data_IF_708186697690
#
_entry.id   IF_708186697690
#
_cell.length_a   1.000
_cell.length_b   1.000
_cell.length_c   1.000
_cell.angle_alpha   90.00
_cell.angle_beta   90.00
_cell.angle_gamma   90.00
#
_symmetry.space_group_name_H-M   'P 1'
#
loop_
_entity.id
_entity.type
_entity.pdbx_description
1 polymer ?
#
# COMPACT_ATOMS: atom_id res chain seq x y z
N UNK A 1 -2.06 -40.12 18.20
CA UNK A 1 -2.06 -39.00 17.70
C UNK A 1 -0.64 -38.98 17.48
N UNK A 2 -0.69 -38.06 16.12
CA UNK A 2 0.65 -37.82 15.28
C UNK A 2 1.22 -36.50 16.05
N UNK A 3 2.06 -36.95 16.83
CA UNK A 3 2.57 -35.62 17.75
C UNK A 3 3.74 -34.86 16.95
N UNK A 4 4.46 -35.80 16.12
CA UNK A 4 5.44 -35.58 15.40
C UNK A 4 4.83 -34.79 14.43
N UNK A 5 4.16 -34.93 13.56
CA UNK A 5 3.67 -34.24 12.25
C UNK A 5 2.93 -33.00 12.39
N UNK A 6 2.61 -32.82 13.91
CA UNK A 6 1.98 -31.49 14.57
C UNK A 6 3.28 -30.63 14.89
N UNK A 7 4.76 -31.19 15.42
CA UNK A 7 5.38 -30.62 15.40
C UNK A 7 6.12 -30.25 14.12
N UNK A 8 5.90 -30.46 13.61
CA UNK A 8 6.70 -30.22 12.18
C UNK A 8 6.52 -29.71 11.24
N UNK A 9 5.12 -29.77 11.67
CA UNK A 9 3.74 -28.63 10.40
C UNK A 9 4.01 -27.23 11.55
N UNK A 10 4.43 -27.06 13.00
CA UNK A 10 4.45 -25.65 13.28
C UNK A 10 5.74 -24.93 13.22
N UNK A 11 6.69 -25.88 13.01
CA UNK A 11 8.18 -25.87 13.32
C UNK A 11 8.36 -25.41 11.67
N UNK A 12 7.81 -25.87 10.82
CA UNK A 12 7.74 -25.30 9.49
C UNK A 12 7.30 -23.67 9.20
N UNK A 13 5.96 -23.98 9.85
CA UNK A 13 5.25 -22.54 9.99
C UNK A 13 5.94 -21.47 10.53
N UNK A 14 6.76 -21.88 11.65
CA UNK A 14 7.51 -20.80 12.09
C UNK A 14 8.66 -20.13 11.60
N UNK A 15 9.21 -21.12 10.93
CA UNK A 15 10.51 -20.93 10.27
C UNK A 15 10.16 -20.42 8.88
N UNK A 16 9.11 -20.37 8.65
CA UNK A 16 8.53 -19.98 7.27
C UNK A 16 8.23 -18.68 7.87
N UNK A 17 7.34 -18.15 8.86
CA UNK A 17 7.16 -16.59 8.76
C UNK A 17 8.24 -16.04 9.73
N UNK A 18 9.21 -16.57 10.87
CA UNK A 18 9.58 -15.79 11.41
C UNK A 18 11.12 -15.54 10.75
N UNK A 19 11.78 -16.45 10.32
CA UNK A 19 13.09 -16.39 9.64
C UNK A 19 13.14 -15.99 8.17
N UNK A 20 12.10 -16.68 7.48
CA UNK A 20 12.00 -16.40 5.80
C UNK A 20 10.88 -15.27 5.96
N UNK A 21 10.31 -14.79 6.73
CA UNK A 21 9.42 -13.53 6.71
C UNK A 21 7.93 -13.85 5.41
N UNK A 22 7.64 -14.78 5.97
CA UNK A 22 6.15 -15.19 5.15
C UNK A 22 5.30 -14.65 6.39
N UNK A 23 4.15 -14.37 5.65
CA UNK A 23 3.16 -13.38 6.17
C UNK A 23 1.89 -14.70 6.08
N UNK A 24 1.05 -14.90 6.88
CA UNK A 24 0.03 -15.39 7.25
C UNK A 24 -1.15 -14.81 6.66
N UNK A 25 -1.79 -15.62 5.18
CA UNK A 25 -3.03 -15.11 4.56
C UNK A 25 -4.29 -15.32 5.10
N UNK A 26 -3.93 -16.91 5.18
CA UNK A 26 -5.41 -17.68 5.80
C UNK A 26 -4.53 -18.22 6.95
N UNK A 27 -5.63 -18.74 7.89
CA UNK A 27 -5.27 -19.94 8.94
C UNK A 27 -6.78 -20.61 9.12
N UNK A 28 -6.92 -22.04 8.95
CA UNK A 28 -8.32 -22.62 8.98
C UNK A 28 -8.39 -22.99 10.25
N UNK A 29 -9.86 -23.15 10.92
CA UNK A 29 -10.32 -23.53 12.38
C UNK A 29 -9.82 -24.61 12.31
N UNK A 30 -9.77 -25.71 11.78
CA UNK A 30 -8.85 -26.83 12.25
C UNK A 30 -7.68 -26.73 12.84
N UNK A 31 -6.90 -25.65 12.46
CA UNK A 31 -5.59 -25.21 12.24
C UNK A 31 -4.36 -26.33 11.86
N UNK A 32 -4.89 -27.00 10.90
CA UNK A 32 -4.15 -28.19 10.12
C UNK A 32 -3.58 -27.87 8.52
N UNK A 33 -4.30 -26.45 8.27
CA UNK A 33 -3.88 -25.62 6.81
C UNK A 33 -3.72 -24.57 7.14
N UNK A 34 -2.57 -24.13 6.84
CA UNK A 34 -2.09 -22.37 6.29
C UNK A 34 -1.23 -22.34 5.15
N UNK A 35 -2.11 -20.86 5.13
CA UNK A 35 -1.73 -20.39 3.40
C UNK A 35 -0.47 -19.26 3.74
N UNK A 36 0.44 -18.98 3.27
CA UNK A 36 1.46 -17.97 3.37
C UNK A 36 1.80 -17.62 2.40
N UNK A 37 2.34 -15.96 2.70
CA UNK A 37 2.50 -15.49 1.27
C UNK A 37 3.73 -14.50 1.74
N UNK A 38 5.06 -14.07 0.13
CA UNK A 38 5.91 -13.19 0.82
C UNK A 38 6.66 -13.04 -0.64
N UNK A 39 5.68 -11.92 -0.86
CA UNK A 39 5.75 -11.23 -2.40
C UNK A 39 6.68 -10.86 -2.92
N UNK A 40 8.08 -10.57 -1.94
CA UNK A 40 9.58 -10.75 -2.58
C UNK A 40 9.87 -11.86 -3.19
N UNK A 41 9.53 -12.82 -2.61
CA UNK A 41 10.10 -14.24 -3.59
C UNK A 41 9.46 -14.48 -4.72
N UNK A 42 10.05 -14.14 -5.64
CA UNK A 42 9.20 -14.64 -7.06
C UNK A 42 9.66 -16.10 -7.77
N UNK A 43 10.43 -16.89 -6.63
CA UNK A 43 9.95 -18.27 -7.24
C UNK A 43 9.01 -18.95 -6.22
N UNK A 44 8.85 -18.78 -5.17
CA UNK A 44 7.55 -19.26 -4.27
C UNK A 44 6.73 -18.02 -3.66
N UNK A 45 6.53 -17.55 -4.47
CA UNK A 45 5.68 -16.35 -3.77
C UNK A 45 4.70 -16.60 -2.83
N UNK A 46 3.78 -18.19 -2.79
CA UNK A 46 2.88 -18.81 -1.81
C UNK A 46 3.34 -20.13 -1.82
N UNK A 47 2.77 -20.05 -0.11
CA UNK A 47 3.18 -21.93 0.43
C UNK A 47 1.77 -21.91 1.32
N UNK A 48 1.55 -23.03 0.83
CA UNK A 48 0.19 -24.02 2.16
C UNK A 48 1.15 -24.87 2.99
N UNK A 49 0.94 -25.28 4.25
CA UNK A 49 1.37 -25.78 4.68
C UNK A 49 -0.15 -26.79 5.07
N UNK A 50 0.13 -28.02 4.74
CA UNK A 50 -1.52 -28.91 5.64
C UNK A 50 -0.68 -30.36 6.28
N UNK A 51 -1.33 -30.03 7.36
CA UNK A 51 -0.90 -31.49 8.16
C UNK A 51 -2.59 -32.12 8.07
N UNK A 52 -2.35 -33.18 7.07
CA UNK A 52 -3.16 -34.47 6.92
C UNK A 52 -2.12 -35.59 6.85
N UNK A 53 -2.78 -37.28 7.45
CA UNK A 53 -2.26 -38.07 6.82
C UNK A 53 -2.85 -38.64 5.47
N UNK A 54 -2.49 -38.68 4.57
CA UNK A 54 -2.49 -39.08 3.63
C UNK A 54 -2.79 -40.49 3.07
N UNK A 55 -3.89 -41.04 2.70
CA UNK A 55 -4.52 -42.53 2.25
C UNK A 55 -3.78 -42.40 0.41
N UNK A 56 -4.53 -42.06 -0.40
CA UNK A 56 -4.60 -42.36 -1.72
C UNK A 56 -3.95 -41.40 -2.63
N UNK A 57 -3.61 -41.54 -3.83
CA UNK A 57 -2.97 -40.54 -4.60
C UNK A 57 -3.82 -40.33 -5.35
N UNK A 58 -5.01 -40.59 -5.42
CA UNK A 58 -6.27 -39.95 -6.16
C UNK A 58 -6.96 -38.62 -5.09
N UNK A 59 -6.62 -38.91 -3.70
CA UNK A 59 -6.79 -38.04 -2.89
C UNK A 59 -6.38 -36.84 -2.86
N UNK A 60 -5.36 -37.12 -3.02
CA UNK A 60 -3.67 -35.87 -3.18
C UNK A 60 -4.11 -35.17 -4.57
N UNK A 61 -4.31 -35.84 -5.50
CA UNK A 61 -4.43 -35.14 -7.17
C UNK A 61 -5.81 -33.93 -6.59
N UNK A 62 -6.56 -34.38 -6.31
CA UNK A 62 -8.09 -33.37 -6.05
C UNK A 62 -7.73 -32.34 -5.10
N UNK A 63 -6.60 -32.45 -3.83
CA UNK A 63 -6.58 -31.57 -3.26
C UNK A 63 -5.60 -30.40 -4.28
N UNK A 64 -4.21 -31.31 -4.85
CA UNK A 64 -3.63 -30.20 -5.77
C UNK A 64 -4.47 -29.49 -6.76
N UNK A 65 -5.25 -29.77 -7.07
CA UNK A 65 -7.04 -29.51 -7.70
C UNK A 65 -7.03 -28.03 -7.68
N UNK A 66 -7.24 -28.06 -6.16
CA UNK A 66 -8.21 -27.22 -5.41
C UNK A 66 -6.98 -26.31 -4.59
N UNK A 67 -5.91 -26.87 -4.58
CA UNK A 67 -5.05 -25.79 -4.53
C UNK A 67 -4.18 -25.07 -5.43
N UNK A 68 -4.57 -25.35 -6.95
CA UNK A 68 -4.46 -24.75 -7.89
C UNK A 68 -5.81 -23.55 -8.23
N UNK A 69 -6.33 -24.11 -8.00
CA UNK A 69 -8.49 -23.58 -8.37
C UNK A 69 -7.81 -21.88 -7.10
N UNK A 70 -7.43 -22.31 -5.71
CA UNK A 70 -7.26 -21.30 -4.55
C UNK A 70 -6.00 -20.00 -5.27
N UNK A 71 -5.04 -21.15 -5.40
CA UNK A 71 -3.66 -19.90 -6.63
C UNK A 71 -4.18 -19.33 -6.90
N UNK A 72 -4.99 -19.40 -8.47
CA UNK A 72 -5.26 -19.26 -9.39
C UNK A 72 -6.69 -17.94 -8.87
N UNK A 73 -6.92 -18.06 -7.62
CA UNK A 73 -7.64 -16.50 -7.55
C UNK A 73 -6.62 -15.82 -6.34
N UNK A 74 -5.51 -16.16 -6.11
CA UNK A 74 -4.36 -15.34 -5.35
C UNK A 74 -3.92 -14.46 -6.51
N UNK A 75 -3.80 -14.97 -7.39
CA UNK A 75 -2.95 -14.86 -8.50
C UNK A 75 -3.41 -13.54 -9.06
N UNK A 76 -4.83 -13.53 -9.30
CA UNK A 76 -5.88 -12.66 -9.66
C UNK A 76 -6.05 -11.11 -9.03
N UNK A 77 -5.83 -11.93 -7.37
CA UNK A 77 -6.01 -10.28 -6.55
C UNK A 77 -4.17 -9.77 -6.08
N UNK A 78 -3.33 -10.75 -6.73
CA UNK A 78 -2.22 -10.03 -6.36
C UNK A 78 -1.97 -9.40 -7.79
N UNK A 79 -2.17 -9.72 -8.80
CA UNK A 79 -2.40 -9.28 -10.36
C UNK A 79 -1.24 -9.24 -10.91
N UNK A 80 -0.99 -10.37 -10.66
CA UNK A 80 0.44 -11.10 -11.40
C UNK A 80 0.30 -12.07 -12.72
N UNK A 81 1.29 -12.14 -13.45
CA UNK A 81 1.05 -13.20 -14.78
C UNK A 81 0.98 -14.41 -13.72
N UNK A 82 2.02 -14.59 -14.07
CA UNK A 82 2.55 -16.11 -13.20
C UNK A 82 2.21 -15.93 -11.55
N UNK A 83 2.00 -17.52 -11.04
CA UNK A 83 2.19 -17.90 -9.82
C UNK A 83 2.14 -19.00 -9.72
N UNK A 84 3.72 -19.43 -8.70
CA UNK A 84 4.17 -20.43 -7.99
C UNK A 84 3.67 -20.56 -6.54
N UNK A 85 2.86 -21.68 -6.53
CA UNK A 85 2.40 -22.17 -5.04
C UNK A 85 3.42 -23.33 -4.55
N UNK A 86 3.86 -23.65 -3.69
CA UNK A 86 4.76 -24.44 -3.12
C UNK A 86 4.02 -25.37 -1.76
N UNK A 87 3.33 -26.24 -2.14
CA UNK A 87 2.27 -26.99 -1.79
C UNK A 87 2.55 -28.07 -1.03
N UNK A 88 3.10 -28.46 0.62
CA UNK A 88 3.74 -28.97 1.42
C UNK A 88 2.46 -29.87 2.36
N UNK A 89 2.64 -30.89 2.55
CA UNK A 89 1.72 -31.87 2.57
C UNK A 89 3.04 -32.91 4.27
N UNK A 90 2.58 -32.60 5.26
CA UNK A 90 2.98 -32.82 6.42
C UNK A 90 2.07 -34.30 7.37
N UNK A 91 2.54 -35.12 6.62
CA UNK A 91 1.79 -36.45 7.24
C UNK A 91 2.65 -37.96 7.51
N UNK A 92 1.91 -38.53 8.17
CA UNK A 92 3.11 -39.73 8.86
C UNK A 92 3.54 -40.35 7.85
N UNK A 93 2.45 -40.88 6.96
CA UNK A 93 3.08 -41.81 5.39
C UNK A 93 2.90 -41.18 4.29
N UNK A 94 3.74 -41.57 3.08
CA UNK A 94 3.00 -41.17 2.12
C UNK A 94 1.99 -41.90 1.87
N UNK A 95 1.52 -41.55 0.29
CA UNK A 95 0.16 -42.49 0.12
C UNK A 95 0.68 -44.29 -0.07
N UNK A 96 -0.24 -44.70 0.06
CA UNK A 96 -0.21 -46.33 -0.11
C UNK A 96 -0.08 -46.65 -1.34
N UNK A 97 -0.10 -45.52 -2.30
CA UNK A 97 0.00 -46.21 -3.84
C UNK A 97 0.85 -45.32 -4.46
N UNK A 98 1.18 -45.58 -5.89
CA UNK A 98 2.06 -44.98 -6.58
C UNK A 98 1.80 -43.15 -6.74
N UNK A 99 2.71 -42.20 -6.15
CA UNK A 99 1.83 -41.27 -6.58
C UNK A 99 3.31 -39.89 -6.60
N UNK A 100 4.19 -40.54 -7.07
CA UNK A 100 5.46 -39.81 -7.41
C UNK A 100 5.53 -39.03 -8.98
N UNK A 101 4.52 -39.56 -9.85
CA UNK A 101 4.49 -39.23 -10.97
C UNK A 101 3.63 -38.19 -10.60
N UNK A 102 2.49 -38.00 -9.54
CA UNK A 102 1.71 -36.61 -9.60
C UNK A 102 2.86 -35.16 -9.26
N UNK A 103 3.57 -35.27 -8.73
CA UNK A 103 4.39 -34.68 -7.76
C UNK A 103 5.82 -34.02 -8.26
N UNK A 104 6.17 -34.99 -9.29
CA UNK A 104 7.52 -34.80 -9.84
C UNK A 104 7.48 -33.71 -11.15
N UNK A 105 6.51 -33.11 -11.28
CA UNK A 105 6.36 -32.09 -12.33
C UNK A 105 4.93 -31.20 -11.50
N UNK A 106 4.93 -29.84 -11.73
CA UNK A 106 4.15 -28.92 -11.26
C UNK A 106 3.08 -29.12 -12.28
N UNK A 107 1.96 -28.91 -11.11
CA UNK A 107 0.38 -28.94 -11.67
C UNK A 107 -0.07 -28.00 -12.51
N UNK A 108 -0.43 -27.55 -13.54
CA UNK A 108 -1.22 -26.35 -13.66
C UNK A 108 -2.83 -26.16 -13.70
N UNK A 109 -3.25 -25.47 -13.53
CA UNK A 109 -4.54 -25.21 -13.49
C UNK A 109 -5.23 -24.89 -15.10
N UNK A 110 -5.79 -25.51 -15.34
CA UNK A 110 -6.76 -25.25 -17.23
C UNK A 110 -5.59 -25.07 -17.82
N UNK A 111 -6.26 -24.63 -18.87
CA UNK A 111 -5.45 -24.19 -20.68
C UNK A 111 -4.83 -22.94 -19.98
N UNK A 112 -4.38 -22.30 -19.23
CA UNK A 112 -4.11 -20.57 -19.15
C UNK A 112 -2.35 -20.67 -18.53
N UNK A 113 -2.04 -22.33 -18.23
CA UNK A 113 -0.96 -22.13 -17.49
C UNK A 113 0.11 -21.04 -16.77
N UNK A 114 -1.15 -20.66 -16.19
CA UNK A 114 -0.24 -19.66 -15.35
C UNK A 114 -0.26 -20.02 -13.80
N UNK A 115 -0.91 -20.58 -13.37
CA UNK A 115 -0.25 -21.16 -11.86
C UNK A 115 0.18 -22.49 -11.59
N UNK A 116 1.38 -22.55 -11.24
CA UNK A 116 1.88 -23.43 -11.13
C UNK A 116 2.05 -23.99 -9.66
N UNK A 117 1.46 -25.51 -9.42
CA UNK A 117 1.49 -25.88 -7.95
C UNK A 117 2.80 -26.73 -8.05
N UNK A 118 4.26 -26.81 -7.11
CA UNK A 118 4.86 -27.53 -6.89
C UNK A 118 4.09 -28.60 -5.82
N UNK A 119 4.82 -29.97 -5.45
CA UNK A 119 4.53 -30.30 -4.06
C UNK A 119 5.43 -31.18 -3.67
N UNK A 120 5.39 -31.05 -2.13
CA UNK A 120 6.15 -31.69 -1.36
C UNK A 120 5.82 -32.04 -0.33
N UNK A 121 6.10 -33.50 -0.29
CA UNK A 121 5.42 -34.55 1.14
C UNK A 121 6.80 -34.48 2.14
N UNK A 122 6.15 -34.53 3.42
CA UNK A 122 7.06 -34.48 4.38
C UNK A 122 6.24 -35.95 5.37
N UNK A 123 7.14 -37.01 5.29
CA UNK A 123 6.85 -37.93 5.63
C UNK A 123 7.43 -38.70 6.71
N UNK A 124 7.54 -39.38 7.20
CA UNK A 124 8.15 -40.48 8.41
C UNK A 124 9.79 -40.81 8.42
N UNK A 125 9.60 -41.08 7.19
CA UNK A 125 11.23 -41.43 5.97
C UNK A 125 11.68 -40.76 5.28
N UNK A 126 11.24 -39.62 4.75
CA UNK A 126 11.61 -38.50 3.12
C UNK A 126 11.82 -37.22 4.03
N UNK A 127 11.69 -36.92 5.40
CA UNK A 127 12.53 -35.60 6.06
C UNK A 127 13.37 -34.93 5.17
N UNK A 128 14.07 -35.45 5.20
CA UNK A 128 15.62 -35.13 4.69
C UNK A 128 15.68 -34.84 3.08
N UNK A 129 14.80 -35.12 2.59
CA UNK A 129 14.84 -35.18 1.02
C UNK A 129 13.77 -34.32 1.08
N UNK A 130 12.67 -34.33 1.24
CA UNK A 130 11.95 -33.24 1.57
C UNK A 130 12.22 -31.60 2.11
N UNK A 131 13.34 -31.65 2.88
CA UNK A 131 13.81 -30.48 3.42
C UNK A 131 14.38 -30.15 2.40
N UNK A 132 15.48 -30.75 1.43
CA UNK A 132 16.18 -30.79 0.60
C UNK A 132 15.89 -29.71 -0.38
N UNK A 133 14.33 -30.44 -1.10
CA UNK A 133 13.48 -30.02 -1.85
C UNK A 133 12.98 -28.92 -1.74
N UNK A 134 12.84 -28.26 -0.43
CA UNK A 134 11.91 -27.40 0.35
C UNK A 134 13.27 -26.19 0.01
N UNK A 135 14.22 -26.56 0.39
CA UNK A 135 15.39 -25.36 0.42
C UNK A 135 15.75 -25.06 -0.98
N UNK A 136 15.75 -26.33 -2.37
CA UNK A 136 15.88 -25.77 -3.16
C UNK A 136 14.90 -24.54 -4.18
N UNK A 137 13.51 -25.10 -4.17
CA UNK A 137 12.72 -24.17 -4.58
C UNK A 137 12.40 -23.15 -3.53
N UNK A 138 12.95 -22.91 -2.15
CA UNK A 138 12.65 -21.61 -1.37
C UNK A 138 13.76 -20.46 -1.72
N UNK A 139 14.97 -21.41 -2.05
CA UNK A 139 16.94 -20.80 -2.09
C UNK A 139 17.43 -20.47 -0.83
N UNK A 140 16.63 -20.64 0.13
CA UNK A 140 16.98 -20.97 1.88
C UNK A 140 16.99 -22.11 2.42
N UNK A 141 17.91 -22.32 3.58
CA UNK A 141 17.48 -23.60 4.06
C UNK A 141 16.46 -23.83 4.76
N UNK A 142 15.75 -24.30 4.62
CA UNK A 142 14.98 -24.99 5.24
C UNK A 142 14.61 -26.91 6.14
N UNK A 143 15.13 -26.30 6.81
CA UNK A 143 15.95 -27.65 8.07
C UNK A 143 15.76 -27.31 9.20
N UNK A 144 15.39 -28.44 10.18
CA UNK A 144 15.65 -28.34 11.07
C UNK A 144 15.64 -29.99 11.57
N UNK A 145 16.29 -30.10 12.87
CA UNK A 145 16.67 -31.74 13.39
C UNK A 145 15.03 -32.07 13.77
N UNK A 146 15.03 -33.73 13.84
CA UNK A 146 13.82 -34.45 14.60
C UNK A 146 14.38 -35.19 15.25
N UNK A 147 13.78 -35.35 16.35
CA UNK A 147 14.04 -36.15 17.37
C UNK A 147 13.28 -37.27 17.97
N UNK A 148 12.26 -37.77 17.16
CA UNK A 148 11.64 -38.75 16.99
C UNK A 148 10.31 -39.28 18.33
N UNK A 149 10.90 -38.06 19.19
CA UNK A 149 9.64 -38.47 20.38
C UNK A 149 9.46 -36.79 20.67
N UNK A 150 8.31 -36.09 20.88
CA UNK A 150 7.66 -34.65 21.12
C UNK A 150 6.83 -34.77 22.00
N UNK A 151 6.79 -34.06 23.12
CA UNK A 151 5.83 -33.82 24.01
C UNK A 151 4.78 -32.45 23.31
N UNK A 152 3.05 -32.82 24.05
CA UNK A 152 2.40 -31.55 23.16
C UNK A 152 2.75 -30.24 23.90
N UNK A 153 3.68 -30.69 24.88
CA UNK A 153 4.10 -28.99 25.04
C UNK A 153 4.95 -28.03 24.35
N UNK A 154 5.72 -28.80 23.82
CA UNK A 154 7.00 -28.76 22.93
C UNK A 154 5.89 -28.57 21.35
N UNK A 155 5.06 -29.10 20.97
CA UNK A 155 4.25 -28.51 20.12
C UNK A 155 3.10 -27.11 20.03
N UNK A 156 2.85 -27.18 21.29
CA UNK A 156 2.00 -26.19 21.72
C UNK A 156 3.07 -24.65 22.08
N UNK A 157 4.35 -24.73 22.26
CA UNK A 157 5.47 -23.70 22.33
C UNK A 157 5.81 -23.10 21.02
N UNK A 158 5.96 -23.87 20.22
CA UNK A 158 6.55 -23.64 18.71
C UNK A 158 5.12 -23.30 18.20
N UNK A 159 4.08 -23.80 18.07
CA UNK A 159 2.59 -23.05 17.68
C UNK A 159 2.53 -21.37 18.41
N UNK A 160 2.46 -21.41 19.59
CA UNK A 160 2.40 -20.29 20.10
C UNK A 160 3.31 -19.34 19.57
N UNK A 161 4.37 -19.28 19.30
CA UNK A 161 5.85 -18.95 19.04
C UNK A 161 5.45 -18.09 17.44
N UNK A 162 4.88 -19.14 16.72
CA UNK A 162 4.71 -19.10 15.07
C UNK A 162 3.58 -17.58 15.14
N UNK A 163 2.33 -18.19 15.93
CA UNK A 163 1.50 -17.18 15.88
C UNK A 163 1.58 -16.04 16.43
N UNK A 164 2.29 -15.95 17.82
CA UNK A 164 2.69 -14.44 18.24
C UNK A 164 3.74 -13.51 16.98
N UNK A 165 4.46 -14.46 16.46
CA UNK A 165 4.95 -13.94 14.92
C UNK A 165 4.12 -13.47 14.57
N UNK A 166 3.45 -14.05 14.22
CA UNK A 166 2.31 -13.43 12.61
C UNK A 166 1.31 -12.29 13.00
N UNK A 167 0.82 -12.59 14.46
CA UNK A 167 0.44 -11.36 15.41
C UNK A 167 1.12 -10.25 15.13
N UNK A 168 2.12 -10.41 15.65
CA UNK A 168 3.35 -9.00 15.42
C UNK A 168 3.36 -8.61 14.42
N UNK A 169 3.58 -9.26 13.49
CA UNK A 169 3.62 -8.64 11.99
C UNK A 169 2.62 -7.57 11.72
N UNK A 170 1.31 -8.47 11.54
CA UNK A 170 -0.25 -7.70 11.10
C UNK A 170 -0.27 -6.14 12.02
N UNK A 171 0.51 -6.57 13.39
CA UNK A 171 0.35 -5.34 14.21
C UNK A 171 0.97 -4.08 13.62
N UNK A 172 2.41 -4.42 13.42
CA UNK A 172 3.41 -3.27 13.09
C UNK A 172 3.10 -2.71 11.83
N UNK A 173 2.14 -3.74 11.10
CA UNK A 173 1.66 -3.22 9.35
C UNK A 173 0.42 -2.11 9.91
N UNK A 174 -0.86 -2.48 11.16
CA UNK A 174 -1.34 -1.77 11.44
C UNK A 174 -1.04 -0.57 11.99
N UNK A 175 -0.16 -0.66 12.63
CA UNK A 175 0.32 0.60 13.49
C UNK A 175 0.81 1.76 12.48
N UNK A 176 1.59 1.32 11.19
CA UNK A 176 1.90 2.57 10.64
C UNK A 176 0.32 3.04 10.09
N UNK A 177 -0.52 2.34 9.43
CA UNK A 177 -2.12 3.24 9.03
C UNK A 177 -2.41 3.60 10.09
N UNK A 178 -2.42 3.60 11.32
CA UNK A 178 -3.37 3.90 12.41
C UNK A 178 -2.43 4.83 13.18
N UNK A 179 -1.93 5.61 12.98
CA UNK A 179 -1.07 6.92 13.80
C UNK A 179 -1.57 7.95 14.69
N UNK A 180 -2.20 8.14 13.59
CA UNK A 180 -2.74 9.63 13.46
C UNK A 180 -4.69 9.61 13.82
N UNK A 181 -4.91 10.19 14.23
CA UNK A 181 -6.46 10.45 14.02
C UNK A 181 -6.57 11.75 13.07
N UNK A 182 -8.01 11.58 12.27
CA UNK A 182 -7.95 12.70 10.86
C UNK A 182 -8.89 13.89 11.60
N UNK A 183 -8.17 14.54 12.65
CA UNK A 183 -8.98 15.63 12.75
C UNK A 183 -8.83 16.87 12.19
N UNK A 184 -7.92 17.13 11.46
CA UNK A 184 -7.58 18.37 10.98
C UNK A 184 -8.44 18.09 9.37
N UNK A 185 -8.39 16.95 8.58
CA UNK A 185 -9.07 16.45 7.64
C UNK A 185 -10.77 17.05 7.73
N UNK A 186 -11.20 16.84 8.98
CA UNK A 186 -12.39 17.60 9.05
C UNK A 186 -13.02 18.81 9.55
N UNK A 187 -11.49 19.12 10.05
CA UNK A 187 -11.65 21.05 10.48
C UNK A 187 -11.29 21.17 9.09
N UNK A 188 -10.51 21.17 7.82
CA UNK A 188 -10.63 21.73 6.69
C UNK A 188 -11.92 21.37 5.83
N UNK A 189 -12.17 20.42 5.82
CA UNK A 189 -13.91 20.05 5.25
C UNK A 189 -14.82 20.76 5.94
N UNK A 190 -14.62 21.40 6.89
CA UNK A 190 -15.57 22.20 8.07
C UNK A 190 -15.12 23.71 7.76
N UNK A 191 -13.76 23.92 7.62
CA UNK A 191 -13.33 25.09 6.84
C UNK A 191 -13.87 25.61 5.40
N UNK A 192 -13.70 24.88 4.63
CA UNK A 192 -13.92 24.69 3.20
C UNK A 192 -15.71 25.15 2.98
N UNK A 193 -16.24 24.52 3.83
CA UNK A 193 -17.97 24.10 3.66
C UNK A 193 -18.64 25.49 4.14
N UNK A 194 -17.84 26.34 5.24
CA UNK A 194 -18.15 26.98 5.82
C UNK A 194 -17.73 28.85 5.04
N UNK A 195 -16.44 28.40 4.24
CA UNK A 195 -16.30 29.52 3.37
C UNK A 195 -16.91 29.66 2.06
N UNK A 196 -17.76 28.57 1.18
CA UNK A 196 -18.31 28.39 0.91
C UNK A 196 -19.54 29.00 0.69
N UNK A 197 -20.05 28.63 2.31
CA UNK A 197 -21.63 29.37 2.18
C UNK A 197 -21.49 30.82 2.59
N UNK A 198 -20.23 31.63 3.09
CA UNK A 198 -20.15 32.61 3.17
C UNK A 198 -20.24 33.65 1.88
N UNK A 199 -19.46 32.55 0.45
CA UNK A 199 -19.82 33.18 -0.44
C UNK A 199 -20.45 33.00 -1.52
N UNK A 200 -21.13 32.23 -1.14
CA UNK A 200 -22.96 32.13 -1.72
C UNK A 200 -23.52 33.29 -0.64
N UNK A 201 -23.63 34.01 0.12
CA UNK A 201 -24.55 34.99 0.72
C UNK A 201 -23.66 36.10 0.54
N UNK A 202 -22.58 36.28 -0.75
CA UNK A 202 -21.60 37.52 -0.25
C UNK A 202 -21.24 37.40 -2.11
N UNK A 203 -21.94 37.32 -3.08
CA UNK A 203 -21.52 37.35 -3.75
C UNK A 203 -21.38 36.31 -5.19
N UNK A 204 -21.82 35.20 -4.12
CA UNK A 204 -21.56 33.63 -5.14
C UNK A 204 -20.41 33.20 -5.09
N UNK A 205 -20.15 32.06 -5.67
CA UNK A 205 -18.85 31.18 -5.65
C UNK A 205 -18.11 31.31 -7.04
N UNK A 206 -19.32 31.83 -7.76
CA UNK A 206 -19.63 30.95 -9.28
C UNK A 206 -18.49 32.69 -10.12
N UNK A 207 -18.76 34.09 -9.24
CA UNK A 207 -18.44 34.99 -9.67
C UNK A 207 -16.82 35.28 -9.37
N UNK A 208 -16.21 35.85 -10.59
CA UNK A 208 -14.92 35.64 -10.50
C UNK A 208 -14.26 37.05 -9.84
N UNK A 209 -14.91 38.24 -9.68
CA UNK A 209 -14.64 39.52 -9.00
C UNK A 209 -14.96 38.94 -7.30
N UNK A 210 -16.68 38.17 -6.87
CA UNK A 210 -16.40 37.56 -5.39
C UNK A 210 -15.03 37.09 -5.34
N UNK A 211 -14.42 36.04 -5.94
CA UNK A 211 -13.41 34.82 -5.63
C UNK A 211 -12.06 36.00 -5.52
N UNK A 212 -12.09 37.07 -6.50
CA UNK A 212 -10.81 37.42 -6.08
C UNK A 212 -10.81 38.52 -4.92
N UNK A 213 -11.49 38.88 -4.72
CA UNK A 213 -11.84 39.51 -3.22
C UNK A 213 -11.51 39.15 -2.15
N UNK A 214 -12.23 38.18 -2.17
CA UNK A 214 -11.84 36.31 -1.05
C UNK A 214 -10.75 35.76 -0.92
N UNK A 215 -9.91 35.83 -2.09
CA UNK A 215 -8.20 35.64 -1.89
C UNK A 215 -8.35 34.01 -2.68
N UNK A 216 -9.00 34.12 -3.88
CA UNK A 216 -8.26 33.14 -5.15
C UNK A 216 -7.55 33.37 -6.04
N UNK A 217 -6.34 32.36 -6.49
CA UNK A 217 -5.01 33.03 -7.10
C UNK A 217 -5.59 33.93 -7.94
N UNK A 218 -5.07 34.89 -8.13
CA UNK A 218 -5.17 36.38 -9.14
C UNK A 218 -3.41 36.54 -9.47
N UNK A 219 -2.95 36.38 -11.25
CA UNK A 219 -1.72 36.80 -10.88
C UNK A 219 -1.04 38.03 -10.42
N UNK A 220 -2.10 39.48 -11.17
CA UNK A 220 -1.96 40.53 -11.09
C UNK A 220 -1.59 41.63 -9.25
N UNK A 221 -2.81 40.60 -8.53
CA UNK A 221 -2.37 40.98 -7.61
C UNK A 221 -1.46 40.74 -6.86
N UNK A 222 -0.79 39.17 -6.46
CA UNK A 222 0.44 38.68 -6.29
C UNK A 222 1.58 39.29 -6.93
N UNK A 223 1.51 40.07 -7.78
CA UNK A 223 2.77 41.22 -8.51
C UNK A 223 2.63 42.05 -7.00
N UNK A 224 1.57 42.43 -7.17
CA UNK A 224 1.24 43.68 -6.39
C UNK A 224 1.44 43.54 -4.65
N UNK A 225 2.21 42.50 -4.68
CA UNK A 225 2.35 42.01 -3.09
C UNK A 225 2.09 40.82 -2.31
N UNK A 226 0.06 40.58 -2.84
CA UNK A 226 -0.67 39.66 -1.96
C UNK A 226 -0.43 38.69 -2.02
N UNK A 227 0.80 38.14 -1.58
CA UNK A 227 1.44 36.86 -1.51
C UNK A 227 0.50 35.68 -0.65
N UNK A 228 -0.17 35.85 0.16
CA UNK A 228 -1.68 35.41 1.07
C UNK A 228 -2.05 33.89 -0.44
N UNK A 229 -2.32 34.68 -1.42
CA UNK A 229 -2.66 34.00 -2.76
C UNK A 229 -2.34 32.99 -3.14
N UNK A 230 -1.15 32.83 -2.52
CA UNK A 230 -0.18 31.16 -2.71
C UNK A 230 -0.82 30.17 -2.05
N UNK A 231 -1.44 31.02 -0.70
CA UNK A 231 -2.39 29.68 0.40
C UNK A 231 -3.28 29.75 0.17
N UNK A 232 -4.48 31.25 0.34
CA UNK A 232 -5.89 31.06 0.59
C UNK A 232 -6.52 30.43 -0.89
N UNK A 233 -6.32 30.18 -2.08
CA UNK A 233 -7.07 29.86 -2.87
C UNK A 233 -7.44 28.30 -2.51
N UNK A 234 -7.15 27.66 -1.62
CA UNK A 234 -7.27 26.00 -1.44
C UNK A 234 -8.59 25.99 -0.22
N UNK A 235 -9.25 27.26 0.20
CA UNK A 235 -10.16 27.34 1.08
C UNK A 235 -11.43 27.55 0.39
N UNK A 236 -11.69 28.04 -0.99
CA UNK A 236 -12.12 28.53 -1.71
C UNK A 236 -12.66 27.52 -3.03
N UNK A 237 -14.20 27.73 -3.17
CA UNK A 237 -14.37 26.42 -3.99
C UNK A 237 -15.50 27.39 -5.46
N UNK A 238 -15.82 26.72 -6.67
CA UNK A 238 -15.95 27.54 -7.78
C UNK A 238 -17.36 26.44 -7.82
N UNK A 239 -18.58 26.86 -7.14
CA UNK A 239 -19.78 26.17 -7.48
C UNK A 239 -19.92 24.98 -6.54
N UNK A 240 -21.11 24.51 -6.61
CA UNK A 240 -21.24 23.14 -5.43
C UNK A 240 -20.81 22.01 -6.14
N UNK A 241 -20.54 21.76 -7.43
CA UNK A 241 -20.33 20.67 -7.67
C UNK A 241 -18.64 20.59 -7.15
N UNK A 242 -17.86 21.84 -7.74
CA UNK A 242 -16.45 21.20 -7.21
C UNK A 242 -16.00 21.80 -5.24
N UNK A 243 -16.59 21.76 -4.23
CA UNK A 243 -16.56 21.78 -3.32
C UNK A 243 -17.26 20.42 -3.30
N UNK A 244 -18.26 19.67 -3.57
CA UNK A 244 -18.67 18.15 -3.35
C UNK A 244 -17.63 17.25 -3.43
N UNK A 245 -16.95 16.74 -4.73
CA UNK A 245 -15.69 16.40 -5.46
C UNK A 245 -14.75 16.59 -4.35
N UNK A 246 -14.23 17.91 -4.50
CA UNK A 246 -12.81 18.29 -3.76
C UNK A 246 -13.36 17.80 -2.04
N UNK A 247 -13.86 17.64 -1.32
CA UNK A 247 -14.61 17.26 -0.24
C UNK A 247 -14.70 15.76 0.02
N UNK A 248 -15.30 15.26 -1.08
CA UNK A 248 -15.34 13.31 -1.13
C UNK A 248 -13.87 13.44 -1.43
N UNK A 249 -12.93 13.54 -2.05
CA UNK A 249 -11.60 13.20 -2.41
C UNK A 249 -10.83 13.71 -0.95
N UNK A 250 -10.81 15.08 -0.64
CA UNK A 250 -10.48 15.29 0.96
C UNK A 250 -10.68 14.34 2.23
N UNK A 251 -12.00 13.98 1.90
CA UNK A 251 -12.13 13.17 3.31
C UNK A 251 -11.73 11.53 3.22
N UNK A 252 -11.87 11.27 1.70
CA UNK A 252 -11.39 9.61 1.68
C UNK A 252 -9.20 9.92 1.68
N UNK A 253 -8.87 10.47 1.24
CA UNK A 253 -7.58 11.05 0.82
C UNK A 253 -6.60 11.48 1.85
N UNK A 254 -7.61 12.93 2.32
CA UNK A 254 -7.21 13.45 3.78
C UNK A 254 -7.20 12.60 4.97
N UNK A 255 -7.80 11.52 5.62
CA UNK A 255 -7.99 10.72 6.52
C UNK A 255 -6.99 9.92 6.12
N UNK A 256 -6.92 9.27 5.18
CA UNK A 256 -5.73 8.34 4.92
C UNK A 256 -3.82 8.93 5.25
N UNK A 257 -3.64 10.15 4.30
CA UNK A 257 -2.76 10.40 4.60
C UNK A 257 -2.56 10.96 6.35
N UNK A 258 -3.57 11.40 7.14
CA UNK A 258 -3.76 11.93 8.31
C UNK A 258 -3.21 11.25 9.20
N UNK A 259 -3.73 9.89 9.01
CA UNK A 259 -3.75 8.41 9.65
C UNK A 259 -2.29 7.44 9.59
N UNK A 260 -1.91 8.09 8.29
CA UNK A 260 -0.46 7.45 8.03
C UNK A 260 0.86 8.34 8.52
N UNK A 261 0.76 9.87 8.63
CA UNK A 261 1.68 10.80 8.88
C UNK A 261 1.42 11.57 10.12
N UNK A 262 0.30 11.18 11.10
CA UNK A 262 -0.46 12.34 12.00
C UNK A 262 -0.64 13.55 11.40
N UNK A 263 -1.59 14.24 12.54
CA UNK A 263 -1.79 15.43 12.18
C UNK A 263 -1.38 16.63 11.60
N UNK A 264 0.13 16.60 12.88
CA UNK A 264 1.14 18.08 12.88
C UNK A 264 1.57 17.94 10.85
N UNK A 265 1.84 16.83 10.62
CA UNK A 265 2.68 16.30 9.44
C UNK A 265 2.12 16.19 8.12
N UNK A 266 0.52 16.22 8.49
CA UNK A 266 -0.61 16.46 7.52
C UNK A 266 -0.86 17.34 7.08
N UNK A 267 -0.83 18.80 8.19
CA UNK A 267 -1.11 20.18 7.87
C UNK A 267 0.00 20.71 7.08
N UNK A 268 1.59 20.32 7.20
CA UNK A 268 2.57 20.37 6.72
C UNK A 268 2.17 20.09 5.57
N UNK A 269 1.92 19.30 4.97
CA UNK A 269 2.02 18.17 4.08
C UNK A 269 1.13 19.24 2.65
N UNK A 270 -0.19 19.23 3.28
CA UNK A 270 -1.49 19.74 2.45
C UNK A 270 -1.31 21.33 2.53
N UNK A 271 -0.81 22.15 3.41
CA UNK A 271 -0.34 23.24 3.30
C UNK A 271 1.09 23.71 2.24
N UNK A 272 1.78 22.80 2.21
CA UNK A 272 3.18 22.47 1.39
C UNK A 272 2.47 22.98 0.30
N UNK A 273 1.40 21.41 -0.02
CA UNK A 273 1.04 21.12 -1.43
C UNK A 273 0.24 22.01 -2.46
N UNK A 274 -0.76 22.85 -1.15
CA UNK A 274 -1.56 24.06 -1.88
C UNK A 274 -0.81 25.23 -1.88
N UNK A 275 0.14 25.56 -1.70
CA UNK A 275 1.85 26.18 -2.16
C UNK A 275 2.59 26.20 -3.56
N UNK A 276 2.97 24.98 -3.43
CA UNK A 276 3.40 24.40 -4.89
C UNK A 276 2.57 24.32 -6.08
N UNK A 277 1.21 23.98 -5.64
CA UNK A 277 0.28 24.11 -6.27
C UNK A 277 0.15 25.76 -6.98
N UNK A 278 -0.42 26.63 -6.33
CA UNK A 278 -0.95 28.06 -6.56
C UNK A 278 0.87 28.49 -7.05
N UNK A 279 2.11 28.25 -6.76
CA UNK A 279 2.88 28.43 -7.35
C UNK A 279 3.40 28.14 -8.57
N UNK A 280 2.65 26.42 -8.93
CA UNK A 280 3.05 25.77 -10.64
C UNK A 280 1.92 26.90 -11.22
N UNK A 281 0.90 26.84 -10.90
CA UNK A 281 -0.04 27.82 -11.29
C UNK A 281 -0.08 29.29 -11.63
N UNK A 282 0.48 29.95 -10.66
CA UNK A 282 1.61 31.52 -11.00
C UNK A 282 2.17 31.59 -12.10
N UNK A 283 3.11 30.41 -12.39
CA UNK A 283 3.84 30.63 -13.45
C UNK A 283 3.41 30.06 -14.59
N UNK A 284 2.68 29.16 -14.91
CA UNK A 284 2.38 28.28 -16.09
C UNK A 284 0.71 28.58 -16.45
N UNK A 285 -0.04 29.36 -15.71
CA UNK A 285 -1.28 29.57 -15.92
C UNK A 285 -1.73 31.13 -15.40
N UNK A 286 -2.03 32.00 -16.41
CA UNK A 286 -2.66 33.19 -16.26
C UNK A 286 -4.07 33.33 -15.52
N UNK A 287 -5.18 32.09 -15.77
CA UNK A 287 -6.58 31.90 -15.15
C UNK A 287 -6.59 32.00 -13.30
N UNK A 288 -7.98 33.13 -13.21
CA UNK A 288 -8.09 32.47 -11.84
C UNK A 288 -8.49 31.10 -10.92
N UNK A 289 -8.11 31.14 -10.01
CA UNK A 289 -7.70 29.39 -9.58
C UNK A 289 -8.14 29.51 -7.77
N UNK A 290 -9.22 28.68 -7.62
CA UNK A 290 -9.57 28.62 -6.31
C UNK A 290 -9.99 26.99 -6.64
N UNK A 291 -9.80 26.08 -5.12
CA UNK A 291 -9.99 24.90 -5.43
C UNK A 291 -9.07 24.27 -3.76
N UNK A 292 -9.06 23.33 -3.53
CA UNK A 292 -8.68 22.77 -2.93
C UNK A 292 -7.43 21.82 -3.50
N UNK A 293 -8.00 21.06 -4.58
CA UNK A 293 -7.37 20.31 -5.56
C UNK A 293 -6.23 20.07 -5.44
N UNK A 294 -5.10 21.39 -5.50
CA UNK A 294 -3.87 21.14 -5.63
C UNK A 294 -3.34 20.35 -4.35
N UNK A 295 -4.02 21.19 -3.27
CA UNK A 295 -3.62 20.52 -2.24
C UNK A 295 -3.71 18.96 -1.59
N UNK A 296 -5.19 18.45 -2.24
CA UNK A 296 -5.75 17.37 -2.50
C UNK A 296 -4.45 16.42 -3.73
N UNK A 297 -4.03 16.81 -4.62
CA UNK A 297 -3.04 16.16 -5.40
C UNK A 297 -1.84 15.86 -4.18
N UNK A 298 -1.27 17.04 -3.61
CA UNK A 298 -0.71 16.65 -2.75
C UNK A 298 -0.54 15.41 -1.65
N UNK A 299 -2.03 15.00 -1.83
CA UNK A 299 -2.52 13.67 -0.78
C UNK A 299 -2.01 12.32 -1.67
N UNK A 300 -2.09 12.62 -2.76
CA UNK A 300 -1.70 11.77 -3.84
C UNK A 300 -0.13 11.48 -3.56
N UNK A 301 0.74 13.18 -3.99
CA UNK A 301 2.09 12.71 -3.78
C UNK A 301 2.89 12.02 -2.66
N UNK A 302 2.04 12.33 -1.23
CA UNK A 302 2.38 11.96 -0.45
C UNK A 302 2.17 10.23 0.16
N UNK A 303 0.85 10.34 -0.54
CA UNK A 303 0.80 8.17 -0.92
C UNK A 303 1.58 7.54 -1.43
N UNK A 304 2.25 8.17 -2.92
CA UNK A 304 3.29 7.78 -3.65
C UNK A 304 4.58 7.85 -2.64
N UNK A 305 4.68 8.70 -1.96
CA UNK A 305 6.35 8.69 -1.08
C UNK A 305 6.04 7.44 -0.09
N UNK A 306 4.84 7.34 0.28
CA UNK A 306 4.66 6.09 1.13
C UNK A 306 5.06 4.95 0.51
N UNK A 307 4.79 4.45 -0.82
CA UNK A 307 4.98 3.99 -1.87
C UNK A 307 6.41 3.88 -2.12
N UNK A 308 7.46 4.92 -1.67
CA UNK A 308 8.76 4.66 -2.33
C UNK A 308 9.07 3.82 -0.64
N UNK A 309 8.79 3.93 0.41
CA UNK A 309 9.59 3.78 1.45
C UNK A 309 8.89 1.89 1.80
N UNK A 310 7.72 1.86 1.28
CA UNK A 310 6.79 0.68 1.65
C UNK A 310 6.05 0.40 0.73
N UNK A 311 7.60 -0.01 -0.31
CA UNK A 311 6.53 -0.56 -1.82
C UNK A 311 5.49 -1.39 -1.98
N UNK A 312 5.84 -2.79 -0.57
CA UNK A 312 4.95 -4.29 -1.04
C UNK A 312 3.74 -3.58 -0.07
N UNK A 313 3.47 -2.95 0.82
CA UNK A 313 2.34 -2.50 1.69
C UNK A 313 1.89 -1.36 0.68
N UNK A 314 2.41 -0.58 0.31
CA UNK A 314 1.69 0.62 -0.70
C UNK A 314 0.80 -0.55 -1.66
N UNK A 315 1.16 -1.89 -2.75
CA UNK A 315 0.91 -2.12 -4.00
C UNK A 315 -0.30 -3.16 -3.63
N UNK A 316 -0.10 -3.89 -2.06
CA UNK A 316 -1.27 -4.86 -1.61
C UNK A 316 -2.82 -3.81 -0.72
N UNK A 317 -2.23 -2.85 -0.68
CA UNK A 317 -3.18 -1.90 0.21
C UNK A 317 -4.21 -1.22 -0.63
N UNK A 318 -3.30 -0.19 -1.44
CA UNK A 318 -3.70 1.03 -1.75
C UNK A 318 -3.35 1.37 -3.20
N UNK A 319 -2.03 0.87 -3.73
CA UNK A 319 -1.33 1.46 -4.89
C UNK A 319 -2.03 1.65 -6.49
N UNK A 320 -2.53 0.72 -6.70
CA UNK A 320 -3.46 0.16 -7.66
C UNK A 320 -4.49 1.18 -7.93
N UNK A 321 -5.37 1.53 -6.82
CA UNK A 321 -6.20 2.82 -6.34
C UNK A 321 -5.62 3.63 -6.88
N UNK A 322 -4.35 4.46 -5.63
CA UNK A 322 -4.06 5.40 -5.57
C UNK A 322 -3.33 5.98 -7.39
N UNK A 323 -3.37 4.47 -8.27
CA UNK A 323 -2.68 5.04 -9.50
C UNK A 323 -4.22 5.24 -10.75
N UNK A 324 -4.31 4.58 -10.55
CA UNK A 324 -5.85 4.85 -11.05
C UNK A 324 -6.89 6.16 -10.91
N UNK A 325 -6.88 6.29 -9.86
CA UNK A 325 -7.61 7.13 -9.19
C UNK A 325 -6.95 8.54 -9.69
N UNK A 326 -5.32 8.74 -9.45
CA UNK A 326 -4.65 9.81 -10.43
C UNK A 326 -4.71 10.27 -11.88
N UNK A 327 -4.77 8.88 -12.59
CA UNK A 327 -4.94 8.30 -13.85
C UNK A 327 -5.59 9.21 -14.35
N UNK A 328 -6.82 8.74 -13.17
CA UNK A 328 -8.71 9.46 -14.13
C UNK A 328 -8.72 10.97 -13.59
N UNK A 329 -8.17 11.34 -12.36
CA UNK A 329 -8.38 12.94 -12.50
C UNK A 329 -7.29 13.69 -12.98
N UNK A 330 -6.29 13.30 -13.66
CA UNK A 330 -5.35 13.67 -14.50
C UNK A 330 -5.82 14.14 -15.92
N UNK A 331 -6.51 12.61 -16.56
CA UNK A 331 -7.28 12.77 -17.88
C UNK A 331 -8.48 13.32 -17.73
N UNK A 332 -9.56 13.33 -16.46
CA UNK A 332 -10.30 14.40 -16.18
C UNK A 332 -10.06 15.99 -16.31
N UNK A 333 -9.23 16.19 -15.50
CA UNK A 333 -8.37 18.02 -15.61
C UNK A 333 -7.88 18.30 -17.05
N UNK A 334 -7.36 17.52 -17.79
CA UNK A 334 -6.74 17.70 -18.87
C UNK A 334 -8.12 17.99 -20.16
N UNK A 335 -8.87 17.25 -20.21
CA UNK A 335 -10.15 17.05 -20.74
C UNK A 335 -11.02 18.42 -20.75
N UNK A 336 -11.11 18.73 -19.19
CA UNK A 336 -11.94 19.94 -18.90
C UNK A 336 -11.22 21.37 -18.82
N UNK A 337 -12.18 22.33 -19.86
CA UNK A 337 -11.87 23.60 -19.92
C UNK A 337 -11.99 24.23 -18.46
N UNK A 338 -11.02 25.09 -18.18
CA UNK A 338 -11.12 26.38 -16.91
C UNK A 338 -9.95 25.28 -15.55
N UNK A 339 -9.78 23.90 -15.76
CA UNK A 339 -9.03 22.66 -14.70
C UNK A 339 -7.40 23.46 -14.70
N UNK A 340 -6.89 23.82 -13.90
CA UNK A 340 -5.41 24.19 -13.76
C UNK A 340 -4.76 22.97 -13.39
N UNK A 341 -4.32 22.47 -14.43
CA UNK A 341 -3.59 21.26 -14.31
C UNK A 341 -2.07 21.75 -13.62
N UNK A 342 -1.52 22.67 -13.91
CA UNK A 342 -0.52 23.42 -13.62
C UNK A 342 -0.25 23.27 -12.20
N UNK A 343 -1.52 23.67 -11.56
CA UNK A 343 -1.79 23.35 -10.17
C UNK A 343 -2.11 22.07 -9.43
N UNK A 344 -2.30 21.25 -10.07
CA UNK A 344 -2.64 20.00 -9.63
C UNK A 344 -1.01 19.01 -9.58
N UNK A 345 -0.40 19.27 -11.23
CA UNK A 345 1.46 18.62 -10.74
C UNK A 345 2.09 19.41 -9.72
N UNK A 346 1.84 21.01 -9.44
CA UNK A 346 2.47 21.29 -8.57
C UNK A 346 2.34 20.97 -7.39
N UNK A 347 0.89 20.72 -7.17
CA UNK A 347 0.36 20.24 -5.91
C UNK A 347 1.19 18.31 -5.50
N UNK A 348 0.91 17.70 -6.68
CA UNK A 348 1.76 16.36 -6.26
C UNK A 348 2.70 16.51 -5.93
N UNK A 349 3.55 17.51 -6.77
CA UNK A 349 5.40 17.26 -6.72
C UNK A 349 5.96 18.03 -5.50
N UNK A 350 5.15 19.09 -4.68
CA UNK A 350 4.68 19.38 -2.98
C UNK A 350 4.70 18.21 -2.27
N UNK A 351 3.66 17.72 -2.64
CA UNK A 351 3.20 16.95 -1.33
C UNK A 351 3.89 15.52 -1.04
N UNK A 352 4.57 15.41 -2.54
CA UNK A 352 5.93 14.16 -2.30
C UNK A 352 7.08 14.80 -1.57
N UNK A 353 7.80 16.26 -1.94
CA UNK A 353 8.37 16.74 -1.30
C UNK A 353 8.48 16.96 0.32
N UNK A 354 7.52 17.73 0.23
CA UNK A 354 7.31 17.72 1.66
C UNK A 354 6.86 16.38 3.05
N UNK A 355 5.95 15.21 2.50
CA UNK A 355 6.23 14.21 2.72
C UNK A 355 7.50 14.17 2.91
N UNK A 356 8.49 13.96 2.13
CA UNK A 356 10.01 13.60 2.36
C UNK A 356 10.79 14.33 3.78
N UNK A 357 10.13 15.42 3.87
CA UNK A 357 10.74 16.42 5.25
C UNK A 357 10.44 15.70 6.18
N UNK A 358 9.59 15.68 6.30
CA UNK A 358 8.39 15.65 7.70
C UNK A 358 9.08 13.99 7.75
N UNK A 359 9.00 13.09 7.04
CA UNK A 359 9.09 11.34 7.15
C UNK A 359 8.05 11.26 7.76
N UNK A 360 8.05 9.54 8.43
CA UNK A 360 7.18 9.40 9.07
C UNK A 360 7.24 8.87 10.51
N UNK A 361 6.20 9.16 11.65
CA UNK A 361 6.30 9.36 12.69
C UNK A 361 7.29 8.14 13.55
N UNK A 362 8.16 8.66 14.44
CA UNK A 362 8.84 8.26 15.48
C UNK A 362 10.09 7.27 13.99
N UNK A 363 10.28 7.78 13.11
CA UNK A 363 11.40 7.35 12.07
C UNK A 363 12.13 8.33 11.60
N UNK A 364 12.95 8.43 12.40
CA UNK A 364 13.99 9.43 11.47
C UNK A 364 15.01 9.21 10.31
N UNK A 365 15.39 9.86 9.18
CA UNK A 365 16.03 9.64 8.19
C UNK A 365 16.69 11.26 8.06
N UNK A 366 17.73 11.75 8.92
CA UNK A 366 18.11 13.09 8.68
C UNK A 366 19.01 13.56 7.63
N UNK A 367 19.34 12.66 7.12
CA UNK A 367 20.36 12.84 5.67
C UNK A 367 18.98 13.02 4.97
N UNK A 368 18.59 12.34 4.48
CA UNK A 368 17.17 12.13 3.40
C UNK A 368 16.24 13.36 3.76
N UNK A 369 16.09 13.55 5.26
CA UNK A 369 14.98 15.14 5.53
C UNK A 369 15.81 16.22 4.87
N UNK A 370 17.24 16.32 4.90
CA UNK A 370 17.41 17.15 5.01
C UNK A 370 17.43 17.12 3.06
N UNK A 371 17.92 16.55 2.57
CA UNK A 371 17.95 16.35 1.07
C UNK A 371 16.82 16.76 0.55
N UNK A 372 15.49 16.63 0.68
CA UNK A 372 14.59 16.86 0.80
C UNK A 372 14.14 18.47 0.81
N UNK A 373 14.79 18.58 1.88
CA UNK A 373 14.40 19.82 2.35
C UNK A 373 15.80 20.96 1.73
N UNK A 374 16.43 20.62 1.07
CA UNK A 374 17.58 21.80 0.21
C UNK A 374 16.74 21.64 -1.27
N UNK A 375 16.56 20.56 -1.80
CA UNK A 375 15.56 20.49 -2.94
C UNK A 375 14.41 21.33 -2.88
N UNK A 376 13.37 20.94 -2.41
CA UNK A 376 12.53 21.84 -1.96
C UNK A 376 12.82 23.08 -1.60
N UNK A 377 13.14 23.99 -1.05
CA UNK A 377 14.02 25.24 -0.98
C UNK A 377 14.03 25.89 -2.53
N UNK A 378 15.12 24.84 -2.97
CA UNK A 378 15.79 25.21 -4.26
C UNK A 378 14.69 25.07 -5.09
N UNK A 379 13.59 24.20 -5.57
CA UNK A 379 12.73 24.71 -5.94
C UNK A 379 11.64 25.68 -5.95
N UNK A 380 11.52 26.22 -4.62
CA UNK A 380 10.31 27.07 -3.97
C UNK A 380 11.11 28.48 -4.58
N UNK A 381 12.39 29.06 -4.49
CA UNK A 381 13.08 30.08 -4.21
C UNK A 381 12.91 30.03 -6.33
N UNK A 382 13.68 29.01 -6.79
CA UNK A 382 13.81 28.83 -8.61
C UNK A 382 12.34 29.37 -8.53
N UNK A 383 11.28 28.93 -8.78
CA UNK A 383 10.26 28.88 -9.07
C UNK A 383 9.41 30.38 -8.71
N UNK A 384 9.78 30.68 -7.62
CA UNK A 384 9.23 32.16 -7.54
C UNK A 384 9.86 33.50 -8.15
N UNK A 385 11.46 33.20 -8.35
CA UNK A 385 12.15 33.93 -8.77
C UNK A 385 11.58 34.30 -10.63
N UNK A 386 11.56 32.66 -11.17
CA UNK A 386 10.95 32.74 -11.90
C UNK A 386 10.01 33.24 -12.72
N UNK A 387 8.51 32.73 -12.11
CA UNK A 387 7.27 33.62 -12.24
C UNK A 387 7.81 35.04 -11.97
N UNK A 388 8.42 35.89 -10.88
CA UNK A 388 7.84 37.04 -10.54
C UNK A 388 8.92 37.79 -12.15
N UNK A 389 10.14 37.54 -12.27
CA UNK A 389 10.90 37.36 -13.56
C UNK A 389 10.48 37.61 -14.48
N UNK A 390 9.34 36.76 -15.31
CA UNK A 390 8.73 35.93 -16.57
C UNK A 390 7.74 37.52 -16.50
N UNK A 391 7.27 37.76 -15.46
CA UNK A 391 5.47 38.47 -15.42
C UNK A 391 5.96 40.05 -15.23
N UNK A 392 7.28 40.64 -14.99
CA UNK A 392 7.47 42.02 -14.91
C UNK A 392 8.01 42.46 -15.71
#
# INVERSE_FOLDING_TARGET
>A
MNIQEDFVFWRLAYLFIHDHGYRVIQLFENQRELWLEKLENKSVPVIRLLRQDLNWSNTMQRDIELVALNGEKIRKQLVRGDLNVLNIYVSAYPPVDDYEFRINKPFTFGESNKTFVHTVVLSNQEYQDGFQKLSVFTGSDVSFPIQGEYQLEEVATVKKAALEHAVKVVKAERDIFNHGKPIFTYIFLAVQIAIFLFLEANGGSTNSATLIKYGAKFNPLILEGEWWRFITPIFLHIGFLHLAMNSLALYYLGTTVERLFGSTRFVFIYLAAGFFGSVASFIFSGDISAGASGAIFGCFGALLYFGTIFPKLFFRTMGMNVFILLAVNLAFGFSASGIDNAGHLGGLAGGFLATGIVHFPKKKKVALQLLFLLITVAIAVGSLKYGFSGKA
#
